data_IF_371538311878
#
_entry.id   IF_371538311878
#
_cell.length_a   1.000
_cell.length_b   1.000
_cell.length_c   1.000
_cell.angle_alpha   90.00
_cell.angle_beta   90.00
_cell.angle_gamma   90.00
#
_symmetry.space_group_name_H-M   'P 1'
#
loop_
_entity.id
_entity.type
_entity.pdbx_description
1 polymer ?
#
# COMPACT_ATOMS: atom_id res chain seq x y z
N UNK A 1 40.99 91.60 5.05
CA UNK A 1 42.48 91.15 5.04
C UNK A 1 43.08 89.95 4.84
N UNK A 2 43.68 89.43 4.15
CA UNK A 2 44.05 88.09 4.35
C UNK A 2 45.12 87.84 5.73
N UNK A 3 43.94 86.76 6.51
CA UNK A 3 44.63 86.44 7.58
C UNK A 3 46.34 85.56 7.19
N UNK A 4 47.23 86.88 8.15
CA UNK A 4 48.86 86.09 7.65
C UNK A 4 49.08 85.10 8.56
N UNK A 5 48.63 83.73 7.86
CA UNK A 5 49.02 82.29 8.15
C UNK A 5 50.20 82.06 8.94
N UNK A 6 51.51 82.98 8.16
CA UNK A 6 52.75 82.32 8.75
C UNK A 6 52.79 83.48 10.41
N UNK A 7 52.30 84.41 10.45
CA UNK A 7 52.56 85.20 11.39
C UNK A 7 51.82 84.83 12.93
N UNK A 8 50.55 84.16 12.29
CA UNK A 8 49.89 83.31 13.48
C UNK A 8 50.35 82.57 13.90
N UNK A 9 51.02 81.45 12.64
CA UNK A 9 51.95 79.82 13.58
C UNK A 9 52.91 80.87 14.02
N UNK A 10 53.86 81.58 13.44
CA UNK A 10 55.19 82.45 14.61
C UNK A 10 54.75 83.15 15.86
N UNK A 11 53.86 83.60 16.46
CA UNK A 11 52.93 84.01 17.24
C UNK A 11 52.64 82.76 18.46
N UNK A 12 51.98 82.19 17.92
CA UNK A 12 51.35 80.49 18.53
C UNK A 12 52.67 79.58 19.06
N UNK A 13 54.05 80.01 18.53
CA UNK A 13 54.81 79.26 18.73
C UNK A 13 55.89 79.99 19.64
N UNK A 14 56.01 81.34 19.68
CA UNK A 14 56.37 81.84 20.46
C UNK A 14 55.72 81.93 21.70
N UNK A 15 54.28 81.62 21.71
CA UNK A 15 53.72 81.81 23.11
C UNK A 15 54.13 79.55 23.88
N UNK A 16 53.97 79.39 22.79
CA UNK A 16 54.57 77.64 23.61
C UNK A 16 55.87 77.75 24.09
N UNK A 17 56.79 78.49 23.28
CA UNK A 17 58.10 78.68 23.46
C UNK A 17 58.13 79.16 25.59
N UNK A 18 57.13 80.69 25.27
CA UNK A 18 57.35 81.36 26.71
C UNK A 18 56.45 80.47 28.12
N UNK A 19 55.86 78.97 27.96
CA UNK A 19 55.34 78.18 28.91
C UNK A 19 56.25 77.36 29.22
N UNK A 20 55.96 77.15 30.64
CA UNK A 20 56.94 76.18 31.56
C UNK A 20 56.98 74.73 31.14
N UNK A 21 57.33 74.04 30.73
CA UNK A 21 57.27 72.64 30.59
C UNK A 21 56.38 71.64 31.58
N UNK A 22 55.86 72.28 32.28
CA UNK A 22 54.86 71.47 33.35
C UNK A 22 53.52 72.27 33.16
N UNK A 23 53.14 73.29 32.18
CA UNK A 23 52.31 73.90 31.84
C UNK A 23 50.82 72.73 30.97
N UNK A 24 49.89 73.24 31.67
CA UNK A 24 48.59 72.84 31.06
C UNK A 24 48.26 73.49 29.86
N UNK A 25 48.43 74.29 29.79
CA UNK A 25 48.06 75.36 28.71
C UNK A 25 49.17 75.23 27.60
N UNK A 26 50.36 74.74 27.55
CA UNK A 26 51.90 74.26 27.22
C UNK A 26 51.35 72.98 25.82
N UNK A 27 50.37 72.12 26.75
CA UNK A 27 50.03 70.74 26.52
C UNK A 27 49.03 70.55 25.28
N UNK A 28 47.68 71.47 25.50
CA UNK A 28 46.95 71.59 25.12
C UNK A 28 47.12 72.63 24.00
N UNK A 29 48.34 73.30 23.53
CA UNK A 29 48.65 74.18 22.66
C UNK A 29 49.21 73.30 21.62
N UNK A 30 50.32 71.90 21.81
CA UNK A 30 50.28 71.22 21.72
C UNK A 30 50.08 70.27 20.94
N UNK A 31 48.76 69.81 21.67
CA UNK A 31 47.49 68.91 20.98
C UNK A 31 47.07 69.47 20.02
N UNK A 32 46.73 70.86 19.76
CA UNK A 32 46.06 71.35 18.86
C UNK A 32 46.68 71.31 17.62
N UNK A 33 47.98 72.06 17.55
CA UNK A 33 49.26 71.82 16.73
C UNK A 33 49.29 70.31 15.63
N UNK A 34 49.14 69.48 16.95
CA UNK A 34 48.95 68.16 16.32
C UNK A 34 48.02 67.56 16.02
N UNK A 35 46.98 68.11 16.18
CA UNK A 35 45.71 67.63 15.22
C UNK A 35 45.56 68.47 14.36
N UNK A 36 45.53 70.07 14.01
CA UNK A 36 45.95 70.32 12.84
C UNK A 36 47.21 70.20 11.80
N UNK A 37 47.99 69.41 12.22
CA UNK A 37 48.91 68.95 11.21
C UNK A 37 48.69 67.52 11.44
N UNK A 38 47.73 66.22 11.77
CA UNK A 38 46.95 65.27 11.59
C UNK A 38 45.58 65.71 10.41
N UNK A 39 45.03 66.16 11.03
CA UNK A 39 44.02 66.86 10.02
C UNK A 39 44.25 67.64 8.36
N UNK A 40 45.40 68.59 8.48
CA UNK A 40 46.29 69.22 7.44
C UNK A 40 46.72 68.30 6.50
N UNK A 41 47.32 66.95 6.79
CA UNK A 41 47.97 65.41 5.78
C UNK A 41 46.69 64.40 5.52
N UNK A 42 46.01 65.11 5.34
CA UNK A 42 44.76 63.82 4.58
C UNK A 42 43.87 65.11 4.24
N UNK A 43 44.16 65.14 3.02
CA UNK A 43 43.10 66.26 1.92
C UNK A 43 42.21 65.49 1.68
N UNK A 44 41.14 66.49 1.45
CA UNK A 44 39.85 66.24 1.35
C UNK A 44 39.76 65.16 -0.32
N UNK A 45 40.78 65.31 -0.91
CA UNK A 45 40.65 64.95 -2.07
C UNK A 45 41.29 63.21 -1.71
N UNK A 46 41.94 63.00 -0.52
CA UNK A 46 42.19 61.34 -0.36
C UNK A 46 41.23 60.83 0.49
N UNK A 47 40.31 61.57 0.99
CA UNK A 47 38.88 61.10 1.96
C UNK A 47 37.62 61.02 1.01
N UNK A 48 37.74 62.32 -0.20
CA UNK A 48 36.66 61.34 -1.00
C UNK A 48 37.23 60.09 -1.91
N UNK A 49 38.42 60.37 -2.46
CA UNK A 49 39.06 59.13 -3.45
C UNK A 49 39.33 57.85 -2.31
N UNK A 50 38.92 57.50 -0.87
CA UNK A 50 38.53 56.53 -0.57
C UNK A 50 37.41 56.09 -0.25
N UNK A 51 36.12 57.10 -0.36
CA UNK A 51 34.84 57.15 -0.23
C UNK A 51 34.72 56.56 -2.07
N UNK A 52 35.00 56.91 -2.67
CA UNK A 52 34.62 56.62 -3.82
C UNK A 52 35.19 55.68 -4.63
N UNK A 53 35.70 54.92 -3.67
CA UNK A 53 36.56 53.76 -3.79
C UNK A 53 36.39 52.37 -3.51
N UNK A 54 35.36 52.73 -2.20
CA UNK A 54 34.75 51.69 -1.49
C UNK A 54 33.59 51.61 -1.56
N UNK A 55 32.69 53.14 -2.35
CA UNK A 55 31.18 53.02 -3.17
C UNK A 55 31.25 52.06 -4.42
N UNK A 56 32.24 52.14 -5.11
CA UNK A 56 32.45 51.09 -6.72
C UNK A 56 32.94 49.90 -5.99
N UNK A 57 33.37 49.53 -4.77
CA UNK A 57 33.87 48.49 -4.21
C UNK A 57 32.31 47.80 -3.44
N UNK A 58 31.25 48.04 -3.39
CA UNK A 58 30.27 47.96 -2.47
C UNK A 58 29.18 47.68 -3.89
N UNK A 59 29.20 48.52 -4.92
CA UNK A 59 28.56 48.44 -5.68
C UNK A 59 28.81 47.16 -6.84
N UNK A 60 30.31 46.89 -6.71
CA UNK A 60 30.49 45.47 -7.53
C UNK A 60 30.32 44.68 -6.73
N UNK A 61 30.80 44.23 -5.41
CA UNK A 61 29.91 43.17 -4.83
C UNK A 61 28.45 43.10 -4.55
N UNK A 62 27.41 44.10 -4.70
CA UNK A 62 26.44 43.92 -4.81
C UNK A 62 25.74 43.28 -6.42
N UNK A 63 26.16 43.64 -6.97
CA UNK A 63 26.21 43.44 -8.60
C UNK A 63 26.65 41.98 -8.16
N UNK A 64 27.84 41.40 -8.01
CA UNK A 64 27.82 39.84 -7.85
C UNK A 64 27.05 38.72 -7.38
N UNK A 65 26.29 39.28 -5.44
CA UNK A 65 25.51 38.87 -5.30
C UNK A 65 24.56 38.63 -5.97
N UNK A 66 23.81 39.87 -6.40
CA UNK A 66 22.59 39.48 -7.17
C UNK A 66 22.87 38.55 -8.63
N UNK A 67 23.97 38.60 -9.17
CA UNK A 67 24.03 37.61 -10.38
C UNK A 67 23.88 36.48 -9.96
N UNK A 68 24.66 35.87 -8.54
CA UNK A 68 25.12 34.47 -7.90
C UNK A 68 23.12 33.94 -7.37
N UNK A 69 22.30 35.26 -7.46
CA UNK A 69 20.99 34.81 -7.17
C UNK A 69 20.20 34.33 -8.07
N UNK A 70 20.55 35.36 -9.44
CA UNK A 70 19.65 35.07 -10.73
C UNK A 70 20.14 33.44 -11.23
N UNK A 71 21.62 32.94 -11.31
CA UNK A 71 21.64 32.62 -11.49
C UNK A 71 21.48 30.65 -10.61
N UNK A 72 21.53 31.10 -9.31
CA UNK A 72 20.37 30.04 -8.91
C UNK A 72 19.39 29.84 -8.87
N UNK A 73 18.68 30.79 -9.16
CA UNK A 73 17.19 31.17 -9.33
C UNK A 73 16.80 30.23 -11.03
N UNK A 74 17.46 30.68 -12.09
CA UNK A 74 17.28 30.10 -13.57
C UNK A 74 17.45 28.90 -13.29
N UNK A 75 18.36 28.22 -13.02
CA UNK A 75 19.29 26.49 -12.24
C UNK A 75 17.82 25.92 -11.73
N UNK A 76 17.09 26.87 -11.21
CA UNK A 76 15.82 26.00 -10.31
C UNK A 76 14.65 25.94 -11.21
N UNK A 77 14.66 27.05 -12.15
CA UNK A 77 13.35 27.17 -12.89
C UNK A 77 13.73 25.93 -14.71
N UNK A 78 15.07 26.22 -14.62
CA UNK A 78 15.46 24.75 -15.71
C UNK A 78 15.06 23.68 -15.37
N UNK A 79 14.87 22.99 -13.75
CA UNK A 79 14.71 22.01 -13.19
C UNK A 79 13.07 21.43 -12.83
N UNK A 80 12.41 22.56 -12.57
CA UNK A 80 11.12 22.84 -12.67
C UNK A 80 10.43 22.64 -14.09
N UNK A 81 11.47 22.99 -15.27
CA UNK A 81 10.73 22.89 -16.74
C UNK A 81 10.86 22.07 -16.85
N UNK A 82 11.55 20.93 -16.95
CA UNK A 82 12.58 19.43 -16.69
C UNK A 82 11.30 18.91 -16.33
N UNK A 83 11.15 18.63 -14.91
CA UNK A 83 9.79 17.93 -14.11
C UNK A 83 8.43 18.44 -15.01
N UNK A 84 7.99 19.70 -15.07
CA UNK A 84 6.77 19.87 -15.89
C UNK A 84 6.88 19.24 -17.12
N UNK A 85 7.75 18.68 -17.86
CA UNK A 85 7.84 18.12 -19.23
C UNK A 85 7.51 16.52 -19.09
N UNK A 86 8.34 16.32 -17.85
CA UNK A 86 8.11 14.99 -17.88
C UNK A 86 6.44 14.47 -17.24
N UNK A 87 6.36 15.46 -16.42
CA UNK A 87 4.92 15.26 -16.12
C UNK A 87 3.67 15.64 -17.03
N UNK A 88 3.75 15.95 -18.34
CA UNK A 88 2.85 16.33 -19.28
C UNK A 88 2.96 15.24 -20.41
N UNK A 89 4.19 14.68 -20.34
CA UNK A 89 4.65 13.62 -21.49
C UNK A 89 4.01 12.06 -20.93
N UNK A 90 3.66 11.77 -19.34
CA UNK A 90 2.90 10.42 -18.86
C UNK A 90 4.48 9.10 -18.65
N UNK A 91 5.17 9.92 -18.67
CA UNK A 91 6.74 9.36 -18.98
C UNK A 91 6.97 9.27 -17.27
N UNK A 92 7.36 7.58 -17.31
CA UNK A 92 8.71 6.95 -16.39
C UNK A 92 9.29 7.67 -15.77
N UNK A 93 9.44 8.47 -14.54
CA UNK A 93 11.10 8.46 -14.01
C UNK A 93 11.86 7.56 -14.43
N UNK A 94 12.71 7.27 -15.16
CA UNK A 94 13.72 6.64 -14.72
C UNK A 94 15.36 7.55 -14.49
N UNK A 95 15.25 8.25 -13.62
CA UNK A 95 16.36 9.12 -12.97
C UNK A 95 16.54 9.00 -11.44
N UNK A 96 17.27 8.46 -10.92
CA UNK A 96 17.51 8.33 -9.18
C UNK A 96 17.76 9.63 -8.44
N UNK A 97 16.28 9.92 -7.56
CA UNK A 97 16.20 10.77 -6.73
C UNK A 97 17.54 10.41 -5.79
N UNK A 98 18.21 10.82 -5.66
CA UNK A 98 19.26 10.50 -4.93
C UNK A 98 18.91 11.21 -3.57
N UNK A 99 18.16 10.59 -2.68
CA UNK A 99 17.42 11.49 -1.28
C UNK A 99 17.20 10.35 -0.98
N UNK A 100 17.49 8.64 -0.16
CA UNK A 100 16.93 8.59 0.81
C UNK A 100 15.88 8.17 1.61
N UNK A 101 14.95 7.09 0.61
CA UNK A 101 14.54 6.17 1.28
C UNK A 101 12.66 7.16 1.50
N UNK A 102 12.41 7.43 0.69
CA UNK A 102 10.86 7.47 0.16
C UNK A 102 10.46 5.81 -0.24
N UNK A 103 10.09 5.26 0.31
CA UNK A 103 9.39 3.60 0.74
C UNK A 103 7.80 4.14 0.11
N UNK A 104 7.72 5.20 -0.43
CA UNK A 104 6.29 5.19 -1.34
C UNK A 104 6.76 4.03 -2.09
N UNK A 105 5.56 2.80 -2.03
CA UNK A 105 5.03 1.91 -2.89
C UNK A 105 4.07 3.40 -3.37
N UNK A 106 4.76 3.92 -4.45
CA UNK A 106 4.03 4.85 -5.51
C UNK A 106 2.81 3.92 -6.11
N UNK A 107 1.72 4.02 -5.48
CA UNK A 107 0.01 3.74 -5.62
C UNK A 107 0.23 4.69 -6.79
N UNK A 108 0.90 4.13 -8.22
CA UNK A 108 1.19 5.02 -9.88
C UNK A 108 -0.72 5.07 -9.66
N UNK A 109 -1.16 6.47 -9.64
CA UNK A 109 -2.18 6.87 -9.67
C UNK A 109 -2.15 6.94 -11.49
N UNK A 110 -2.38 5.33 -12.10
CA UNK A 110 -2.71 5.27 -13.23
C UNK A 110 -3.68 6.66 -13.37
N UNK A 111 -3.64 7.13 -14.21
CA UNK A 111 -4.61 7.85 -15.04
C UNK A 111 -5.23 6.88 -15.74
N UNK A 112 -6.79 6.69 -14.81
CA UNK A 112 -7.45 5.53 -16.26
C UNK A 112 -7.62 5.84 -17.46
N UNK A 113 -6.55 5.99 -18.05
CA UNK A 113 -6.47 5.71 -19.09
C UNK A 113 -7.39 4.19 -19.65
N UNK A 114 -8.27 4.33 -19.86
CA UNK A 114 -9.10 2.60 -20.57
C UNK A 114 -8.48 3.26 -21.58
N UNK A 115 -7.51 2.30 -21.91
CA UNK A 115 -6.60 2.27 -23.34
C UNK A 115 -6.80 0.82 -23.77
N UNK A 116 -6.93 0.38 -25.05
CA UNK A 116 -7.28 -1.00 -25.09
C UNK A 116 -8.83 -2.21 -24.19
N UNK A 117 -9.47 -3.07 -24.88
CA UNK A 117 -10.39 -3.61 -24.86
C UNK A 117 -10.38 -4.46 -23.62
N UNK A 118 -9.49 -4.50 -22.73
CA UNK A 118 -9.92 -5.09 -21.63
C UNK A 118 -9.57 -4.48 -20.56
N UNK A 119 -10.45 -4.13 -19.39
CA UNK A 119 -10.33 -3.60 -18.38
C UNK A 119 -8.96 -4.15 -17.61
N UNK A 120 -7.60 -3.14 -17.00
CA UNK A 120 -6.79 -3.66 -16.56
C UNK A 120 -6.97 -3.28 -15.09
N UNK A 121 -7.76 -3.74 -14.84
CA UNK A 121 -7.97 -3.16 -12.94
C UNK A 121 -6.93 -4.60 -12.58
N UNK A 122 -6.16 -4.09 -12.05
CA UNK A 122 -5.07 -5.45 -11.17
C UNK A 122 -4.91 -4.80 -9.81
N UNK A 123 -5.74 -5.77 -8.60
CA UNK A 123 -5.60 -5.44 -7.28
C UNK A 123 -4.96 -6.79 -7.15
N UNK A 124 -3.60 -6.57 -6.47
CA UNK A 124 -2.86 -7.38 -5.73
C UNK A 124 -2.24 -7.47 -4.27
N UNK A 125 -2.95 -8.27 -3.52
CA UNK A 125 -2.32 -8.36 -2.03
C UNK A 125 -1.48 -9.49 -1.43
N UNK A 126 -0.47 -9.20 -1.26
CA UNK A 126 0.30 -10.82 -0.56
C UNK A 126 0.59 -10.90 0.75
N UNK A 127 0.39 -11.90 0.90
CA UNK A 127 0.52 -12.67 2.39
C UNK A 127 1.27 -13.10 2.78
N UNK A 128 1.88 -13.73 1.74
CA UNK A 128 3.82 -14.71 1.21
C UNK A 128 4.25 -14.87 2.21
N UNK A 129 4.66 -14.01 3.03
CA UNK A 129 5.73 -14.26 4.47
C UNK A 129 4.27 -15.12 5.39
N UNK A 130 3.07 -15.24 5.57
CA UNK A 130 2.44 -16.12 6.79
C UNK A 130 2.09 -16.62 6.20
N UNK A 131 1.58 -17.15 4.79
CA UNK A 131 0.87 -18.30 4.03
C UNK A 131 1.15 -18.99 3.16
N UNK A 132 2.42 -17.98 1.96
CA UNK A 132 2.90 -18.58 0.97
C UNK A 132 1.75 -18.30 -0.62
N UNK A 133 0.59 -17.50 -0.24
CA UNK A 133 -0.55 -16.67 -1.29
C UNK A 133 -0.37 -15.56 -1.53
N UNK A 134 -0.44 -15.43 -2.92
CA UNK A 134 -1.03 -13.63 -3.40
C UNK A 134 -2.33 -13.87 -3.91
N UNK A 135 -3.79 -13.08 -3.60
CA UNK A 135 -5.05 -12.55 -3.58
C UNK A 135 -4.44 -11.68 -5.23
N UNK A 136 -5.10 -12.10 -5.99
CA UNK A 136 -5.48 -11.27 -7.16
C UNK A 136 -6.86 -11.22 -7.59
N UNK A 137 -7.12 -9.54 -8.09
CA UNK A 137 -8.43 -9.10 -9.19
C UNK A 137 -7.34 -9.52 -10.29
N UNK A 138 -7.70 -9.99 -11.53
CA UNK A 138 -7.68 -9.47 -12.94
C UNK A 138 -8.64 -9.81 -13.73
N UNK A 139 -8.61 -8.57 -14.52
CA UNK A 139 -9.78 -8.79 -15.77
C UNK A 139 -8.60 -8.98 -16.91
N UNK A 140 -8.69 -9.84 -17.58
CA UNK A 140 -8.02 -10.91 -18.40
C UNK A 140 -9.01 -11.83 -19.60
N UNK A 141 -8.81 -11.95 -21.09
CA UNK A 141 -9.45 -12.49 -21.69
C UNK A 141 -10.96 -12.24 -21.99
N UNK A 142 -11.89 -10.84 -22.02
CA UNK A 142 -12.98 -10.50 -21.28
C UNK A 142 -13.82 -10.92 -20.18
N UNK A 143 -12.74 -11.24 -18.98
CA UNK A 143 -13.21 -11.63 -17.75
C UNK A 143 -12.46 -11.15 -16.27
N UNK A 144 -13.32 -10.72 -15.52
CA UNK A 144 -13.30 -10.30 -14.50
C UNK A 144 -12.89 -11.48 -13.56
N UNK A 145 -11.43 -12.22 -13.34
CA UNK A 145 -11.60 -13.00 -12.37
C UNK A 145 -11.01 -12.84 -10.63
N UNK A 146 -11.28 -13.06 -9.76
CA UNK A 146 -10.66 -13.10 -8.60
C UNK A 146 -10.19 -14.99 -8.31
N UNK A 147 -8.88 -14.61 -7.85
CA UNK A 147 -7.94 -15.75 -7.45
C UNK A 147 -6.67 -16.10 -6.34
N UNK A 148 -6.56 -16.93 -6.05
CA UNK A 148 -5.44 -17.14 -5.22
C UNK A 148 -4.40 -18.06 -5.95
N UNK A 149 -2.85 -16.98 -6.17
CA UNK A 149 -1.53 -17.71 -6.49
C UNK A 149 -0.75 -18.83 -5.05
N UNK A 150 -0.08 -19.97 -6.03
CA UNK A 150 0.97 -20.04 -4.99
C UNK A 150 1.83 -18.65 -4.67
N UNK A 151 2.99 -18.84 -4.15
CA UNK A 151 3.63 -17.62 -3.72
C UNK A 151 4.87 -17.21 -4.97
N UNK A 152 5.25 -18.78 -5.69
CA UNK A 152 5.78 -18.94 -7.03
C UNK A 152 5.35 -18.08 -8.44
N UNK A 153 4.17 -17.55 -8.24
CA UNK A 153 2.85 -17.52 -9.32
C UNK A 153 2.77 -18.13 -10.92
N UNK A 154 3.25 -19.57 -10.20
CA UNK A 154 2.96 -21.11 -10.94
C UNK A 154 1.95 -21.59 -11.14
N UNK A 155 0.82 -21.46 -9.83
CA UNK A 155 -0.14 -22.09 -10.10
C UNK A 155 -1.23 -21.05 -9.17
N UNK A 156 -2.45 -21.40 -9.69
CA UNK A 156 -4.19 -19.88 -8.97
C UNK A 156 -5.03 -21.34 -9.42
N UNK A 157 -6.01 -20.94 -7.78
CA UNK A 157 -7.10 -21.14 -8.18
C UNK A 157 -8.06 -19.91 -7.93
N UNK A 158 -9.01 -20.09 -8.95
CA UNK A 158 -10.26 -18.97 -9.39
C UNK A 158 -11.60 -19.28 -8.55
N UNK A 159 -11.75 -18.33 -7.05
CA UNK A 159 -13.15 -18.80 -6.52
C UNK A 159 -13.69 -17.94 -7.16
N UNK A 160 -13.95 -17.03 -8.43
CA UNK A 160 -15.14 -16.16 -8.79
C UNK A 160 -14.45 -15.62 -10.27
N UNK A 161 -15.08 -15.76 -11.05
CA UNK A 161 -14.99 -15.22 -12.73
C UNK A 161 -16.71 -14.80 -13.41
N UNK A 162 -15.92 -13.73 -13.85
CA UNK A 162 -17.18 -12.63 -14.79
C UNK A 162 -16.74 -12.57 -16.11
N UNK A 163 -17.47 -13.27 -17.02
CA UNK A 163 -17.04 -13.29 -18.39
C UNK A 163 -18.06 -12.21 -19.24
N UNK A 164 -17.50 -10.93 -19.62
CA UNK A 164 -18.41 -10.08 -20.33
C UNK A 164 -18.03 -10.70 -21.93
N UNK A 165 -19.13 -11.52 -22.82
CA UNK A 165 -18.88 -11.48 -23.81
C UNK A 165 -20.23 -11.51 -23.95
N UNK A 166 -20.42 -10.21 -24.90
CA UNK A 166 -21.17 -9.52 -25.55
C UNK A 166 -22.14 -9.01 -24.66
N UNK A 167 -21.91 -8.10 -23.28
CA UNK A 167 -23.12 -7.24 -22.65
C UNK A 167 -22.21 -5.97 -22.08
N UNK A 168 -22.99 -4.95 -22.14
CA UNK A 168 -22.59 -3.75 -21.36
C UNK A 168 -22.14 -3.84 -20.13
N UNK A 169 -22.92 -4.77 -19.25
CA UNK A 169 -22.85 -4.61 -17.58
C UNK A 169 -22.75 -6.07 -17.27
N UNK A 170 -22.14 -6.46 -16.36
CA UNK A 170 -22.17 -7.49 -15.35
C UNK A 170 -22.78 -7.28 -14.14
N UNK A 171 -23.89 -8.04 -13.68
CA UNK A 171 -24.07 -7.68 -12.20
C UNK A 171 -24.03 -9.28 -11.36
N UNK A 172 -23.57 -9.30 -10.40
CA UNK A 172 -23.58 -10.47 -9.68
C UNK A 172 -24.88 -10.99 -8.76
N UNK A 173 -25.95 -11.03 -9.78
CA UNK A 173 -26.87 -11.35 -9.08
C UNK A 173 -26.86 -12.83 -8.59
N UNK A 174 -27.15 -13.25 -7.13
CA UNK A 174 -27.70 -14.32 -6.59
C UNK A 174 -29.13 -14.25 -7.09
N UNK A 175 -29.41 -15.19 -8.19
CA UNK A 175 -30.95 -14.88 -8.48
C UNK A 175 -31.76 -15.77 -7.72
N UNK A 176 -31.09 -16.96 -6.53
CA UNK A 176 -31.50 -17.37 -5.74
C UNK A 176 -30.41 -17.59 -4.46
N UNK A 177 -30.96 -18.25 -3.62
CA UNK A 177 -30.11 -18.39 -2.08
C UNK A 177 -29.13 -19.44 -2.96
N UNK A 178 -28.23 -19.55 -1.96
CA UNK A 178 -27.25 -20.57 -2.18
C UNK A 178 -27.38 -21.93 -2.28
N UNK A 179 -27.63 -22.65 -2.51
CA UNK A 179 -28.66 -23.74 -2.25
C UNK A 179 -27.38 -25.16 -2.02
N UNK A 180 -27.52 -26.10 -1.00
CA UNK A 180 -26.72 -27.31 -1.14
C UNK A 180 -27.11 -28.47 -2.29
N UNK A 181 -26.03 -28.98 -2.67
CA UNK A 181 -25.72 -29.80 -3.66
C UNK A 181 -26.70 -31.09 -3.52
N UNK A 182 -28.17 -31.59 -3.78
CA UNK A 182 -28.96 -32.62 -2.97
C UNK A 182 -28.06 -33.40 -4.44
N UNK A 183 -27.61 -35.15 -3.93
CA UNK A 183 -27.43 -35.80 -4.86
C UNK A 183 -27.79 -37.24 -4.54
N UNK A 184 -29.05 -37.47 -5.54
CA UNK A 184 -30.00 -38.46 -5.11
C UNK A 184 -29.03 -39.93 -5.74
N UNK A 185 -28.73 -40.70 -4.89
CA UNK A 185 -27.51 -42.02 -4.93
C UNK A 185 -29.06 -42.98 -5.40
N UNK A 186 -28.87 -43.11 -6.47
CA UNK A 186 -30.16 -44.41 -7.50
C UNK A 186 -29.22 -46.07 -6.53
N UNK A 187 -29.78 -47.12 -6.56
CA UNK A 187 -29.85 -48.30 -6.47
C UNK A 187 -29.49 -48.74 -4.93
N UNK A 188 -30.31 -48.02 -4.01
CA UNK A 188 -29.57 -47.80 -2.68
C UNK A 188 -30.50 -49.54 -2.29
N UNK A 189 -29.65 -51.00 -2.76
CA UNK A 189 -29.79 -51.91 -1.70
C UNK A 189 -28.51 -52.51 -1.91
N UNK A 190 -28.71 -53.55 -1.35
CA UNK A 190 -27.32 -54.27 -0.25
C UNK A 190 -25.92 -53.55 0.43
N UNK A 191 -24.79 -53.49 -0.45
CA UNK A 191 -24.06 -52.40 -0.25
C UNK A 191 -23.97 -50.93 -1.05
N UNK A 192 -24.09 -49.91 -0.98
CA UNK A 192 -23.67 -48.58 -1.77
C UNK A 192 -22.96 -47.76 -1.11
N UNK A 193 -22.04 -46.75 -2.07
CA UNK A 193 -21.39 -45.93 -1.68
C UNK A 193 -21.61 -44.67 -1.51
N UNK A 194 -21.48 -43.37 -1.01
CA UNK A 194 -21.72 -41.79 -0.84
C UNK A 194 -19.93 -41.54 -1.35
N UNK A 195 -20.36 -40.69 -2.36
CA UNK A 195 -19.42 -39.91 -3.12
C UNK A 195 -18.99 -38.10 -2.91
N UNK A 196 -18.19 -38.04 -1.37
CA UNK A 196 -18.09 -36.77 -1.28
C UNK A 196 -17.85 -35.91 -2.27
N UNK A 197 -17.11 -36.16 -3.28
CA UNK A 197 -17.20 -35.28 -4.38
C UNK A 197 -18.59 -35.02 -5.19
N UNK A 198 -19.29 -35.47 -4.99
CA UNK A 198 -20.65 -35.11 -5.55
C UNK A 198 -21.51 -34.14 -4.88
N UNK A 199 -21.44 -33.85 -3.55
CA UNK A 199 -21.84 -32.74 -2.81
C UNK A 199 -21.85 -33.16 -1.14
N UNK A 200 -22.66 -32.45 -1.03
CA UNK A 200 -23.01 -32.46 0.84
C UNK A 200 -24.43 -32.67 1.28
N UNK A 201 -25.26 -32.89 0.79
CA UNK A 201 -26.51 -33.81 0.65
C UNK A 201 -26.77 -34.86 -0.37
N UNK A 202 -27.34 -35.94 0.68
CA UNK A 202 -27.77 -37.10 -0.02
C UNK A 202 -28.88 -37.54 0.03
N UNK A 203 -29.69 -37.74 -0.99
CA UNK A 203 -31.26 -38.49 -0.46
C UNK A 203 -31.20 -39.85 -1.32
N UNK A 204 -31.10 -40.78 -0.16
CA UNK A 204 -31.02 -42.09 -0.23
C UNK A 204 -32.58 -42.60 -1.07
N UNK A 205 -33.31 -42.18 -1.10
CA UNK A 205 -34.87 -42.38 -0.91
C UNK A 205 -35.49 -43.05 -0.40
N UNK A 206 -36.80 -44.35 -0.89
CA UNK A 206 -37.05 -44.96 0.29
C UNK A 206 -36.33 -46.11 0.14
N UNK A 207 -35.90 -46.74 0.94
CA UNK A 207 -35.13 -47.74 1.20
C UNK A 207 -36.37 -48.82 1.75
N UNK A 208 -36.49 -50.29 0.76
CA UNK A 208 -36.99 -50.99 0.48
C UNK A 208 -36.64 -52.58 0.98
N UNK A 209 -35.51 -52.41 1.13
CA UNK A 209 -34.56 -53.74 2.38
C UNK A 209 -33.53 -53.46 2.62
N UNK A 210 -32.80 -54.39 3.83
CA UNK A 210 -32.02 -53.58 4.15
C UNK A 210 -30.67 -53.41 3.59
N UNK A 211 -29.83 -52.50 3.89
CA UNK A 211 -28.88 -52.07 2.95
C UNK A 211 -27.88 -51.20 3.90
N UNK A 212 -26.43 -51.24 3.13
CA UNK A 212 -25.34 -50.71 4.25
C UNK A 212 -24.67 -49.79 2.77
N UNK A 213 -24.85 -48.40 4.31
CA UNK A 213 -23.63 -47.34 3.41
C UNK A 213 -22.40 -47.76 3.42
N UNK A 214 -21.15 -48.43 2.56
CA UNK A 214 -19.91 -48.56 3.06
C UNK A 214 -19.63 -47.18 3.34
N UNK A 215 -18.23 -47.09 3.08
CA UNK A 215 -17.19 -45.98 3.67
C UNK A 215 -17.47 -45.20 2.72
N UNK A 216 -17.50 -43.70 3.21
CA UNK A 216 -17.38 -42.77 2.12
C UNK A 216 -16.33 -42.28 1.01
N UNK A 217 -16.57 -42.28 -0.05
CA UNK A 217 -15.55 -42.57 -1.27
C UNK A 217 -14.94 -41.05 -1.40
N UNK A 218 -13.78 -40.70 -1.69
CA UNK A 218 -13.06 -39.64 -1.89
C UNK A 218 -13.17 -38.27 -0.64
N UNK A 219 -12.53 -38.98 0.29
CA UNK A 219 -12.94 -38.00 1.79
C UNK A 219 -11.70 -36.38 1.30
N UNK A 220 -12.08 -35.50 1.98
CA UNK A 220 -11.40 -33.97 1.90
C UNK A 220 -10.24 -34.65 1.77
N UNK A 221 -8.95 -33.92 1.35
CA UNK A 221 -8.08 -33.61 1.29
C UNK A 221 -7.34 -33.39 2.86
N UNK A 222 -5.93 -33.55 2.78
CA UNK A 222 -5.35 -33.25 4.43
C UNK A 222 -5.96 -31.16 4.42
N UNK A 223 -5.69 -31.18 6.00
CA UNK A 223 -5.86 -29.94 6.28
C UNK A 223 -8.14 -29.35 6.05
N UNK A 224 -8.66 -30.12 5.31
CA UNK A 224 -9.99 -30.05 5.39
C UNK A 224 -11.13 -30.81 5.77
N UNK A 225 -12.47 -30.79 6.15
CA UNK A 225 -13.75 -31.13 6.33
C UNK A 225 -14.29 -31.03 5.30
N UNK A 226 -15.48 -31.93 5.64
CA UNK A 226 -16.74 -32.04 4.70
C UNK A 226 -17.92 -31.65 5.50
N UNK A 227 -19.23 -31.51 5.84
CA UNK A 227 -20.29 -31.50 6.20
C UNK A 227 -21.17 -32.53 5.17
N UNK A 228 -21.40 -33.62 5.20
CA UNK A 228 -22.65 -34.04 4.98
C UNK A 228 -23.51 -35.06 5.80
N UNK A 229 -24.85 -34.33 4.90
CA UNK A 229 -25.79 -35.20 5.53
C UNK A 229 -26.89 -36.37 4.74
N UNK A 230 -26.96 -36.81 5.16
CA UNK A 230 -28.12 -38.18 4.35
C UNK A 230 -29.36 -38.58 4.87
N UNK A 231 -30.05 -38.18 3.78
CA UNK A 231 -31.62 -38.81 4.13
C UNK A 231 -31.89 -40.04 3.61
N UNK A 232 -32.87 -41.02 4.53
CA UNK A 232 -33.72 -41.81 3.84
C UNK A 232 -34.96 -41.78 4.49
N UNK A 233 -35.76 -42.82 3.78
CA UNK A 233 -36.63 -43.22 3.88
C UNK A 233 -37.62 -44.19 3.96
N UNK A 234 -38.15 -44.62 5.60
CA UNK A 234 -38.79 -46.44 5.35
C UNK A 234 -40.13 -46.71 4.12
N UNK A 235 -39.92 -47.73 3.63
CA UNK A 235 -41.13 -47.94 2.56
C UNK A 235 -42.66 -48.12 3.57
N UNK A 236 -43.58 -48.40 3.15
CA UNK A 236 -44.99 -48.78 3.73
C UNK A 236 -44.97 -50.03 4.64
N UNK A 237 -43.82 -50.74 4.85
CA UNK A 237 -43.78 -51.48 5.88
C UNK A 237 -43.25 -51.40 7.14
N UNK A 238 -42.03 -50.41 6.50
CA UNK A 238 -41.22 -50.26 8.19
C UNK A 238 -40.76 -51.24 7.99
N UNK A 239 -39.85 -51.30 9.20
CA UNK A 239 -38.45 -52.45 9.74
C UNK A 239 -37.45 -52.77 8.58
N UNK A 240 -37.25 -51.66 8.14
CA UNK A 240 -35.66 -51.26 6.89
C UNK A 240 -34.74 -50.98 8.01
N UNK A 241 -33.46 -52.09 7.83
CA UNK A 241 -32.30 -50.75 8.45
C UNK A 241 -31.50 -50.76 7.68
N UNK A 242 -30.97 -49.38 7.81
CA UNK A 242 -29.63 -48.72 7.32
C UNK A 242 -28.54 -49.10 8.23
N UNK A 243 -27.66 -49.15 7.70
CA UNK A 243 -26.48 -50.25 8.34
C UNK A 243 -25.34 -49.03 7.96
N UNK A 244 -24.05 -48.71 8.64
CA UNK A 244 -22.71 -47.99 8.28
C UNK A 244 -21.92 -48.82 8.21
N UNK A 245 -20.90 -48.62 7.23
CA UNK A 245 -19.46 -49.39 7.19
C UNK A 245 -18.70 -48.91 8.44
N UNK A 246 -17.57 -49.30 8.31
CA UNK A 246 -16.80 -49.32 9.66
C UNK A 246 -16.25 -48.01 9.90
N UNK A 247 -15.86 -47.38 8.87
CA UNK A 247 -15.19 -45.96 8.88
C UNK A 247 -16.72 -45.02 9.08
N UNK A 248 -17.55 -45.48 8.90
CA UNK A 248 -18.52 -44.11 9.56
C UNK A 248 -18.64 -44.78 11.20
N UNK A 249 -18.36 -43.65 11.74
CA UNK A 249 -18.23 -43.71 13.51
C UNK A 249 -19.67 -42.89 13.93
N UNK A 250 -20.19 -43.79 14.48
CA UNK A 250 -21.60 -42.95 14.91
C UNK A 250 -21.59 -42.54 16.99
N UNK A 251 -21.41 -41.07 16.33
CA UNK A 251 -20.80 -40.41 17.78
C UNK A 251 -22.10 -39.67 18.71
N UNK A 252 -23.00 -39.64 18.19
CA UNK A 252 -24.38 -39.67 18.96
C UNK A 252 -25.53 -39.14 18.58
N UNK A 253 -26.96 -39.21 18.70
CA UNK A 253 -28.35 -39.08 18.41
C UNK A 253 -28.92 -40.02 18.99
N UNK A 254 -30.38 -40.09 18.05
CA UNK A 254 -30.60 -41.45 18.14
C UNK A 254 -31.05 -42.49 17.27
N UNK A 255 -32.02 -43.35 17.81
CA UNK A 255 -32.20 -44.24 16.84
C UNK A 255 -32.46 -43.97 15.73
N UNK A 256 -32.58 -44.71 14.35
CA UNK A 256 -33.32 -44.71 13.56
C UNK A 256 -35.06 -45.05 13.43
N UNK A 257 -35.78 -43.75 12.89
CA UNK A 257 -37.13 -44.66 12.99
C UNK A 257 -37.48 -45.82 12.04
N UNK A 258 -37.72 -46.63 12.11
CA UNK A 258 -37.81 -47.71 11.27
C UNK A 258 -39.47 -48.04 11.31
N UNK A 259 -40.57 -47.56 11.76
CA UNK A 259 -41.78 -47.59 11.36
C UNK A 259 -42.67 -46.81 9.98
N UNK A 260 -43.26 -47.28 9.28
CA UNK A 260 -43.80 -46.98 8.26
C UNK A 260 -43.75 -45.73 7.75
N UNK A 261 -43.20 -45.39 6.64
CA UNK A 261 -43.22 -44.11 5.68
C UNK A 261 -42.41 -43.17 6.98
N UNK A 262 -41.61 -43.83 8.04
CA UNK A 262 -40.80 -42.78 8.46
C UNK A 262 -39.46 -41.94 7.73
N UNK A 263 -39.11 -40.95 8.06
CA UNK A 263 -37.78 -40.42 7.31
C UNK A 263 -36.55 -40.44 8.42
N UNK A 264 -35.67 -40.57 8.19
CA UNK A 264 -34.34 -40.01 8.97
C UNK A 264 -33.06 -39.62 8.69
N UNK A 265 -32.55 -38.80 9.30
CA UNK A 265 -31.29 -38.10 9.07
C UNK A 265 -30.35 -38.68 9.33
N UNK A 266 -28.88 -38.93 8.97
CA UNK A 266 -27.25 -38.96 9.48
C UNK A 266 -27.26 -37.55 8.62
N UNK A 267 -26.52 -37.19 10.21
CA UNK A 267 -25.40 -35.74 9.48
C UNK A 267 -23.97 -35.69 10.15
N UNK A 268 -22.99 -34.92 9.96
CA UNK A 268 -21.82 -35.51 10.29
C UNK A 268 -20.52 -34.54 9.19
N UNK A 269 -19.54 -35.43 9.74
CA UNK A 269 -18.56 -34.63 9.12
C UNK A 269 -17.35 -35.59 8.74
N UNK A 270 -16.87 -35.68 7.28
CA UNK A 270 -16.07 -36.61 6.89
C UNK A 270 -14.57 -36.17 7.10
N UNK A 271 -13.88 -36.33 7.58
CA UNK A 271 -12.20 -36.09 7.59
C UNK A 271 -11.25 -36.54 7.03
N UNK A 272 -10.08 -35.73 6.88
CA UNK A 272 -9.04 -36.49 5.89
C UNK A 272 -8.59 -37.65 6.22
N UNK A 273 -8.88 -38.56 7.50
CA UNK A 273 -8.74 -39.71 7.87
C UNK A 273 -9.80 -40.93 7.05
N UNK A 274 -10.51 -40.46 6.52
CA UNK A 274 -11.12 -41.26 5.82
C UNK A 274 -12.64 -41.75 6.60
N UNK A 275 -12.62 -41.49 7.79
CA UNK A 275 -13.65 -41.30 8.82
C UNK A 275 -14.70 -40.52 8.73
N UNK A 276 -16.24 -40.86 8.80
CA UNK A 276 -17.20 -40.15 8.59
C UNK A 276 -17.75 -40.31 10.08
N UNK A 277 -17.77 -39.27 10.59
CA UNK A 277 -18.53 -39.26 12.41
C UNK A 277 -19.76 -38.41 12.33
N UNK A 278 -20.63 -38.96 12.75
CA UNK A 278 -22.32 -38.72 12.31
C UNK A 278 -22.97 -39.16 13.81
N UNK A 279 -24.09 -38.11 13.85
CA UNK A 279 -25.27 -38.34 14.27
C UNK A 279 -26.36 -38.43 13.77
N UNK A 280 -27.02 -39.42 14.30
CA UNK A 280 -28.68 -39.56 13.72
C UNK A 280 -30.01 -38.24 14.62
N UNK A 281 -29.79 -37.44 13.69
CA UNK A 281 -30.62 -36.45 14.41
C UNK A 281 -31.94 -36.36 14.37
N UNK A 282 -32.72 -37.04 13.55
CA UNK A 282 -34.47 -37.66 13.38
C UNK A 282 -34.32 -38.67 12.58
N UNK A 283 -35.09 -39.70 13.34
CA UNK A 283 -36.12 -40.92 13.15
C UNK A 283 -37.94 -40.31 13.46
N UNK A 284 -37.82 -39.56 12.38
CA UNK A 284 -39.65 -39.21 12.64
C UNK A 284 -40.77 -40.17 11.86
#
# INVERSE_FOLDING_TARGET
>A
MPLNLANLQSAIQGRVDALGPSSDEKTLLLLSKAIEAAVGNVSVSEVVGAATSGVADLEAKRIAEVQAILDAAAAKIAQINALDAVLKTGGTMTGALNGTTMNATVMNAAVMTADAASPSFYWRESDAPLNGKTWEANAENQALTFRIWNEAMSAYTSFLRFVRNGVASIYVMFATAVRSNLTTVSAVSNTFTVDANLGNEFDLGTISAASTLANIANPPAAGAVQSIAIRWAQDAVGGRTLSFGGNCVNVGGTNPNTSANKVNFAVGKVYPDGKFYYAIVRGA
#
